data_IF_591942790949
#
_entry.id   IF_591942790949
#
_cell.length_a   1.000
_cell.length_b   1.000
_cell.length_c   1.000
_cell.angle_alpha   90.00
_cell.angle_beta   90.00
_cell.angle_gamma   90.00
#
_symmetry.space_group_name_H-M   'P 1'
#
loop_
_entity.id
_entity.type
_entity.pdbx_description
1 polymer ?
#
# COMPACT_ATOMS: atom_id res chain seq x y z
N UNK A 1 18.17 7.66 -6.65
CA UNK A 1 18.95 7.09 -4.68
C UNK A 1 18.10 5.49 -4.67
N UNK A 2 18.71 4.92 -4.11
CA UNK A 2 18.13 3.66 -3.71
C UNK A 2 17.39 3.53 -2.46
N UNK A 3 16.42 3.32 -2.66
CA UNK A 3 14.95 3.25 -1.65
C UNK A 3 13.91 1.92 -1.73
N UNK A 4 13.32 1.88 -0.39
CA UNK A 4 12.44 0.54 -0.26
C UNK A 4 11.47 0.14 -0.88
N UNK A 5 10.93 1.79 -1.17
CA UNK A 5 9.64 1.85 -1.80
C UNK A 5 9.35 3.35 -2.86
N UNK A 6 8.39 3.43 -3.47
CA UNK A 6 8.43 4.36 -4.34
C UNK A 6 6.91 4.64 -4.77
N UNK A 7 5.78 5.40 -4.87
CA UNK A 7 4.70 6.03 -5.00
C UNK A 7 4.03 5.26 -6.41
N UNK A 8 3.20 4.07 -6.48
CA UNK A 8 2.39 3.73 -7.62
C UNK A 8 2.19 4.60 -8.59
N UNK A 9 2.07 5.68 -8.59
CA UNK A 9 1.22 7.15 -9.81
C UNK A 9 2.30 7.21 -10.84
N UNK A 10 3.59 6.71 -10.67
CA UNK A 10 4.43 7.04 -11.77
C UNK A 10 5.98 6.32 -11.48
N UNK A 11 5.48 5.00 -11.98
CA UNK A 11 6.36 4.27 -11.90
C UNK A 11 7.59 3.69 -13.57
N UNK A 12 8.60 3.30 -13.50
CA UNK A 12 9.37 3.05 -14.81
C UNK A 12 9.63 1.41 -14.32
N UNK A 13 9.34 0.53 -15.11
CA UNK A 13 9.86 -0.80 -14.72
C UNK A 13 10.56 -1.88 -15.61
N UNK A 14 11.72 -2.40 -15.58
CA UNK A 14 12.66 -3.14 -17.05
C UNK A 14 11.62 -4.43 -17.00
N UNK A 15 11.68 -4.26 -18.30
CA UNK A 15 10.58 -5.59 -18.64
C UNK A 15 11.23 -7.23 -18.27
N UNK A 16 12.43 -7.09 -18.26
CA UNK A 16 12.95 -8.39 -17.55
C UNK A 16 13.05 -8.51 -16.10
N UNK A 17 12.69 -7.59 -15.74
CA UNK A 17 12.57 -7.89 -14.15
C UNK A 17 11.04 -8.14 -13.94
N UNK A 18 10.13 -7.32 -14.66
CA UNK A 18 8.88 -8.09 -14.50
C UNK A 18 8.65 -9.10 -15.39
N UNK A 19 9.36 -10.09 -15.99
CA UNK A 19 9.17 -10.79 -16.57
C UNK A 19 9.28 -12.11 -15.45
N UNK A 20 10.77 -11.43 -14.45
CA UNK A 20 11.08 -12.13 -13.25
C UNK A 20 9.96 -12.45 -11.99
N UNK A 21 9.57 -11.20 -11.59
CA UNK A 21 8.84 -10.35 -10.64
C UNK A 21 7.27 -11.01 -10.71
N UNK A 22 6.76 -10.53 -11.94
CA UNK A 22 5.10 -10.76 -12.11
C UNK A 22 4.39 -9.43 -12.08
N UNK A 23 3.56 -9.19 -12.65
CA UNK A 23 2.41 -7.87 -12.41
C UNK A 23 2.21 -7.56 -11.24
N UNK A 24 1.44 -6.43 -10.87
CA UNK A 24 1.00 -6.38 -9.73
C UNK A 24 -0.12 -6.65 -9.01
N UNK A 25 -0.45 -7.50 -7.86
CA UNK A 25 -1.05 -8.33 -7.04
C UNK A 25 -2.97 -7.97 -7.58
N UNK A 26 -3.44 -8.84 -8.28
CA UNK A 26 -5.08 -8.40 -8.47
C UNK A 26 -5.54 -8.67 -6.90
N UNK A 27 -5.45 -9.07 -5.93
CA UNK A 27 -5.72 -9.25 -4.62
C UNK A 27 -5.78 -7.59 -3.93
N UNK A 28 -5.25 -6.96 -4.57
CA UNK A 28 -5.40 -5.11 -3.83
C UNK A 28 -6.12 -4.64 -4.90
N UNK A 29 -7.15 -4.20 -4.74
CA UNK A 29 -8.17 -3.21 -5.61
C UNK A 29 -7.34 -1.93 -5.79
N UNK A 30 -7.10 -1.16 -4.67
CA UNK A 30 -6.10 -0.21 -4.66
C UNK A 30 -5.40 0.12 -3.23
N UNK A 31 -4.68 0.92 -3.36
CA UNK A 31 -3.69 0.81 -2.08
C UNK A 31 -3.11 -0.46 -1.80
N UNK A 32 -1.71 0.01 -1.06
CA UNK A 32 -0.35 -0.77 -0.99
C UNK A 32 -0.50 -2.28 -1.95
N UNK A 33 -0.79 -2.24 -3.55
CA UNK A 33 -0.35 -2.89 -4.38
C UNK A 33 0.90 -2.53 -4.49
N UNK A 34 1.75 -1.27 -4.92
CA UNK A 34 2.70 -0.56 -5.05
C UNK A 34 3.70 -0.69 -3.87
N UNK A 35 3.50 -1.04 -2.72
CA UNK A 35 4.42 -1.29 -1.58
C UNK A 35 4.57 -3.26 -1.89
N UNK A 36 3.78 -3.96 -1.94
CA UNK A 36 3.31 -5.40 -2.64
C UNK A 36 4.82 -5.50 -3.51
N UNK A 37 4.41 -4.58 -4.35
CA UNK A 37 5.40 -4.83 -5.82
C UNK A 37 6.89 -4.87 -5.31
N UNK A 38 6.84 -3.48 -4.80
CA UNK A 38 8.33 -3.00 -4.39
C UNK A 38 9.18 -4.05 -3.65
N UNK A 39 8.29 -4.19 -2.38
CA UNK A 39 8.68 -5.64 -1.62
C UNK A 39 9.04 -7.01 -2.60
N UNK A 40 8.18 -7.29 -3.49
CA UNK A 40 8.34 -8.56 -4.34
C UNK A 40 9.80 -8.58 -5.29
N UNK A 41 10.06 -6.83 -5.63
CA UNK A 41 11.21 -6.74 -6.54
C UNK A 41 12.60 -6.86 -5.57
N UNK A 42 12.36 -6.15 -4.34
CA UNK A 42 13.23 -6.81 -3.23
C UNK A 42 13.89 -8.10 -2.80
N UNK A 43 12.71 -8.66 -2.73
CA UNK A 43 12.86 -10.12 -2.71
C UNK A 43 13.54 -10.79 -3.83
N UNK A 44 12.95 -10.47 -5.22
CA UNK A 44 13.81 -10.96 -6.33
C UNK A 44 14.71 -10.85 -6.41
N UNK A 45 15.87 -9.78 -5.85
CA UNK A 45 17.36 -9.07 -5.85
C UNK A 45 17.19 -7.36 -6.83
N UNK A 46 16.27 -7.15 -7.06
CA UNK A 46 16.21 -6.01 -7.91
C UNK A 46 16.10 -5.08 -6.75
N UNK A 47 16.59 -3.77 -7.36
CA UNK A 47 16.62 -2.46 -6.45
C UNK A 47 15.54 -1.31 -7.10
N UNK A 48 15.23 -0.90 -5.95
CA UNK A 48 13.86 0.18 -6.09
C UNK A 48 14.60 1.59 -6.37
N UNK A 49 14.58 2.52 -7.29
CA UNK A 49 15.16 3.64 -6.78
C UNK A 49 14.01 4.54 -7.03
N UNK A 50 14.28 5.65 -6.76
CA UNK A 50 13.86 7.12 -6.62
C UNK A 50 14.95 8.64 -7.34
N UNK A 51 14.03 8.73 -8.42
CA UNK A 51 14.54 9.94 -9.28
C UNK A 51 14.38 11.15 -9.02
N UNK A 52 15.30 11.98 -8.42
CA UNK A 52 14.40 13.44 -7.75
C UNK A 52 14.75 14.30 -8.99
N UNK A 53 15.33 14.12 -9.48
CA UNK A 53 15.99 15.11 -11.20
C UNK A 53 14.56 15.37 -11.83
N UNK A 54 13.31 14.64 -11.30
CA UNK A 54 12.35 14.43 -12.24
C UNK A 54 11.34 14.95 -11.42
N UNK A 55 10.18 15.89 -11.80
CA UNK A 55 9.19 16.14 -11.19
C UNK A 55 7.78 16.00 -11.52
N UNK A 56 7.00 15.09 -10.94
CA UNK A 56 5.65 14.57 -11.56
C UNK A 56 4.55 14.79 -10.33
N UNK A 57 3.50 15.60 -10.61
CA UNK A 57 2.34 16.14 -9.87
C UNK A 57 1.41 15.39 -9.94
N UNK A 58 0.99 14.16 -8.99
CA UNK A 58 -0.02 13.75 -8.68
C UNK A 58 -0.85 14.60 -8.11
N UNK A 59 -2.13 14.56 -8.68
CA UNK A 59 -3.78 14.82 -7.77
C UNK A 59 -4.23 13.91 -7.26
N UNK A 60 -4.04 14.14 -5.91
CA UNK A 60 -4.94 13.06 -4.91
C UNK A 60 -6.42 13.44 -4.57
N UNK A 61 -6.76 12.38 -4.15
CA UNK A 61 -8.04 12.70 -3.78
C UNK A 61 -9.37 12.35 -4.98
N UNK A 62 -8.92 12.80 -5.85
CA UNK A 62 -9.93 13.24 -6.59
C UNK A 62 -11.15 12.32 -7.30
N UNK A 63 -10.71 10.80 -7.42
CA UNK A 63 -11.72 9.31 -7.06
C UNK A 63 -11.90 8.78 -6.05
N UNK A 64 -10.90 9.42 -4.69
CA UNK A 64 -11.27 8.98 -3.36
C UNK A 64 -12.57 9.81 -2.54
N UNK A 65 -12.66 10.89 -3.15
CA UNK A 65 -13.91 11.73 -2.82
C UNK A 65 -15.15 11.74 -2.52
N UNK A 66 -15.64 10.40 -3.21
CA UNK A 66 -16.77 10.28 -3.58
C UNK A 66 -17.56 9.26 -2.49
N UNK A 67 -16.18 8.20 -2.21
CA UNK A 67 -16.36 7.07 -1.39
C UNK A 67 -15.29 6.89 -0.23
N UNK A 68 -15.21 8.05 0.43
CA UNK A 68 -14.30 7.90 1.85
C UNK A 68 -13.82 6.99 2.55
N UNK A 69 -15.18 6.74 2.69
CA UNK A 69 -15.08 4.83 4.00
C UNK A 69 -14.49 3.85 3.17
N UNK A 70 -14.95 3.57 1.84
CA UNK A 70 -14.55 2.82 1.28
C UNK A 70 -12.92 2.89 0.38
N UNK A 71 -12.77 3.70 0.36
CA UNK A 71 -10.89 4.05 0.37
C UNK A 71 -10.11 3.54 1.53
N UNK A 72 -10.89 3.89 2.73
CA UNK A 72 -10.27 3.60 3.69
C UNK A 72 -10.42 2.30 3.91
N UNK A 73 -11.73 1.67 3.52
CA UNK A 73 -11.38 0.24 4.34
C UNK A 73 -10.54 -0.53 2.84
N UNK A 74 -9.89 0.30 1.73
CA UNK A 74 -9.10 -0.54 0.95
C UNK A 74 -7.81 -0.61 1.51
N UNK A 75 -7.58 0.24 1.88
CA UNK A 75 -6.15 0.92 2.22
C UNK A 75 -5.81 0.03 3.81
N UNK A 76 -6.79 -0.27 4.77
CA UNK A 76 -6.45 -0.83 5.80
C UNK A 76 -6.32 -2.36 5.20
N UNK A 77 -7.56 -3.23 4.62
CA UNK A 77 -7.09 -4.22 4.14
C UNK A 77 -6.11 -4.48 3.15
N UNK A 78 -5.07 -3.68 2.61
CA UNK A 78 -4.12 -3.55 2.16
C UNK A 78 -2.85 -3.72 2.59
N UNK A 79 -2.90 -3.13 3.83
CA UNK A 79 -1.94 -2.64 5.00
C UNK A 79 -2.12 -4.19 5.15
N UNK A 80 -3.13 -4.64 6.24
CA UNK A 80 -3.33 -6.22 6.65
C UNK A 80 -2.38 -7.33 5.86
N UNK A 81 -3.27 -7.05 4.50
CA UNK A 81 -2.57 -7.96 3.65
C UNK A 81 -1.06 -7.93 3.42
N UNK A 82 -0.63 -7.22 3.15
CA UNK A 82 0.96 -6.69 2.72
C UNK A 82 1.47 -7.16 4.40
N UNK A 83 0.81 -6.95 5.13
CA UNK A 83 1.92 -7.56 6.73
C UNK A 83 1.54 -9.03 6.97
N UNK A 84 0.09 -9.51 6.63
CA UNK A 84 0.06 -11.04 6.10
C UNK A 84 1.04 -11.88 5.42
N UNK A 85 1.10 -11.19 4.14
CA UNK A 85 2.08 -11.52 3.15
C UNK A 85 3.64 -11.45 3.39
N UNK A 86 4.17 -10.86 4.14
CA UNK A 86 5.64 -10.64 4.15
C UNK A 86 6.02 -10.47 5.53
N UNK A 87 5.31 -9.98 6.25
CA UNK A 87 5.70 -9.85 7.68
C UNK A 87 4.92 -11.16 9.02
N UNK A 88 3.86 -11.83 8.69
CA UNK A 88 3.55 -12.59 9.40
C UNK A 88 4.16 -13.34 10.52
N UNK A 89 5.23 -14.53 9.74
CA UNK A 89 6.27 -15.70 9.86
C UNK A 89 7.68 -14.69 10.52
N UNK A 90 8.30 -13.63 10.35
CA UNK A 90 8.43 -12.93 10.75
C UNK A 90 8.71 -12.49 12.16
N UNK A 91 7.48 -12.12 12.52
CA UNK A 91 7.23 -11.36 14.23
C UNK A 91 6.29 -12.65 15.27
N UNK A 92 6.53 -12.50 16.08
CA UNK A 92 5.75 -13.01 17.62
C UNK A 92 4.19 -13.10 17.03
N UNK A 93 3.26 -13.84 17.27
CA UNK A 93 1.67 -14.19 17.35
C UNK A 93 0.85 -12.87 18.24
N UNK A 94 1.52 -12.50 18.86
CA UNK A 94 1.40 -11.37 19.96
C UNK A 94 1.70 -9.89 18.81
N UNK A 95 2.76 -9.52 18.41
CA UNK A 95 3.29 -8.25 17.74
C UNK A 95 1.95 -8.65 16.21
N UNK A 96 1.84 -9.31 15.80
CA UNK A 96 1.04 -9.59 14.81
C UNK A 96 -0.81 -9.45 15.10
N UNK A 97 -1.03 -9.95 16.44
CA UNK A 97 -2.26 -9.09 16.67
C UNK A 97 -2.53 -8.20 16.78
N UNK A 98 -1.69 -7.55 17.63
CA UNK A 98 -1.42 -6.17 18.25
C UNK A 98 -1.66 -5.07 16.75
N UNK A 99 -0.77 -5.29 16.02
CA UNK A 99 -0.85 -4.38 14.50
C UNK A 99 -2.00 -4.94 13.85
N UNK A 100 -2.27 -6.04 13.91
CA UNK A 100 -3.47 -6.15 13.24
C UNK A 100 -4.75 -5.39 13.77
N UNK A 101 -4.58 -5.28 15.30
CA UNK A 101 -5.79 -5.13 16.01
C UNK A 101 -5.66 -3.27 15.99
N UNK A 102 -4.76 -2.44 15.67
CA UNK A 102 -4.41 -1.44 15.69
C UNK A 102 -5.11 -0.53 14.41
N UNK A 103 -4.49 -1.21 13.27
CA UNK A 103 -5.04 -1.04 11.45
C UNK A 103 -6.72 -0.82 12.14
N UNK A 104 -7.07 -2.27 12.05
CA UNK A 104 -8.47 -2.17 12.39
C UNK A 104 -9.21 -1.00 13.19
N UNK A 105 -8.73 -1.09 14.45
CA UNK A 105 -9.01 0.58 15.21
C UNK A 105 -9.08 1.69 14.85
N UNK A 106 -7.51 2.01 14.44
CA UNK A 106 -7.70 3.18 13.05
C UNK A 106 -8.56 3.21 12.55
N UNK A 107 -8.66 2.16 11.45
CA UNK A 107 -10.25 1.98 10.43
C UNK A 107 -11.42 2.77 10.88
N UNK A 108 -11.65 1.90 11.79
CA UNK A 108 -12.92 2.25 13.17
C UNK A 108 -13.10 3.33 13.35
N UNK A 109 -11.95 4.38 13.93
CA UNK A 109 -11.37 5.73 13.81
C UNK A 109 -12.08 6.50 13.24
N UNK A 110 -11.27 6.53 12.01
CA UNK A 110 -11.11 6.86 10.78
C UNK A 110 -12.58 7.11 10.13
N UNK A 111 -13.26 5.64 10.03
CA UNK A 111 -14.24 5.54 9.55
C UNK A 111 -15.56 6.52 10.12
N UNK A 112 -15.94 6.40 11.57
CA UNK A 112 -16.66 7.10 12.39
C UNK A 112 -16.63 8.57 11.87
N UNK A 113 -15.20 9.02 12.50
CA UNK A 113 -14.75 10.74 12.01
C UNK A 113 -15.63 11.00 10.46
N UNK A 114 -15.18 10.19 9.47
CA UNK A 114 -15.96 10.79 8.11
C UNK A 114 -17.09 10.49 8.46
N UNK A 115 -17.78 10.00 8.46
CA UNK A 115 -19.34 9.14 8.72
C UNK A 115 -19.68 10.46 9.45
N UNK A 116 -19.13 10.98 10.81
CA UNK A 116 -19.92 12.35 11.59
C UNK A 116 -19.86 13.94 10.46
N UNK A 117 -18.42 13.94 10.01
CA UNK A 117 -18.46 14.89 8.91
C UNK A 117 -19.38 14.84 7.58
N UNK A 118 -19.95 13.87 7.45
CA UNK A 118 -20.63 13.91 5.90
C UNK A 118 -22.08 13.98 6.64
N UNK A 119 -22.53 13.76 8.00
CA UNK A 119 -23.87 14.03 8.67
C UNK A 119 -24.02 15.17 9.43
N UNK A 120 -22.80 16.48 9.15
CA UNK A 120 -23.12 17.58 9.54
C UNK A 120 -22.63 17.89 8.81
#
# INVERSE_FOLDING_TARGET
>A
IEVEAISGAFMFVRRSALEAVGPLDEGYFLHCEDLDWCMRFRQGGFKVFFVPSTDITHFKGVSSAARPVSVEWHKHRGMLRFYRKFLFDRYPRLVVLLVSSGVWLHFCFVAMRRSIRRLL
#
